data_IF_929648046793
#
_entry.id   IF_929648046793
#
_cell.length_a   1.000
_cell.length_b   1.000
_cell.length_c   1.000
_cell.angle_alpha   90.00
_cell.angle_beta   90.00
_cell.angle_gamma   90.00
#
_symmetry.space_group_name_H-M   'P 1'
#
loop_
_entity.id
_entity.type
_entity.pdbx_description
1 polymer ?
#
# COMPACT_ATOMS: atom_id res chain seq x y z
N UNK A 1 19.56 -4.69 7.37
CA UNK A 1 19.01 -4.00 5.84
C UNK A 1 18.99 -5.05 5.15
N UNK A 2 17.64 -4.94 4.60
CA UNK A 2 17.21 -6.78 3.85
C UNK A 2 17.10 -5.25 2.56
N UNK A 3 17.99 -5.68 1.97
CA UNK A 3 18.74 -5.08 0.56
C UNK A 3 17.61 -5.98 -0.53
N UNK A 4 16.79 -4.74 -1.21
CA UNK A 4 16.25 -5.78 -2.11
C UNK A 4 16.99 -6.35 -3.58
N UNK A 5 16.31 -7.41 -4.59
CA UNK A 5 17.12 -7.92 -5.62
C UNK A 5 16.87 -6.94 -6.71
N UNK A 6 15.81 -6.41 -6.68
CA UNK A 6 15.75 -4.70 -7.56
C UNK A 6 15.62 -3.75 -6.73
N UNK A 7 16.04 -2.60 -6.79
CA UNK A 7 15.59 -1.43 -6.24
C UNK A 7 14.55 -0.85 -6.60
N UNK A 8 13.43 -0.46 -5.81
CA UNK A 8 12.23 0.70 -6.23
C UNK A 8 12.65 1.44 -7.31
N UNK A 9 13.53 2.26 -7.49
CA UNK A 9 14.29 2.84 -8.97
C UNK A 9 13.74 2.57 -10.09
N UNK A 10 14.51 1.47 -9.74
CA UNK A 10 13.82 0.82 -11.25
C UNK A 10 12.46 0.26 -12.17
N UNK A 11 11.34 0.86 -11.42
CA UNK A 11 10.36 0.47 -11.39
C UNK A 11 9.40 1.97 -12.50
N UNK A 12 10.10 2.76 -12.08
CA UNK A 12 9.54 3.98 -12.55
C UNK A 12 9.59 4.05 -13.87
N UNK A 13 10.77 3.21 -14.84
CA UNK A 13 11.02 3.35 -15.99
C UNK A 13 9.30 2.45 -16.73
N UNK A 14 8.53 1.53 -15.81
CA UNK A 14 7.81 0.56 -16.10
C UNK A 14 6.36 1.26 -15.47
N UNK A 15 6.54 2.08 -15.11
CA UNK A 15 5.18 2.71 -14.09
C UNK A 15 4.68 4.11 -14.52
N UNK A 16 3.25 4.85 -14.56
CA UNK A 16 2.97 5.96 -14.06
C UNK A 16 3.89 6.89 -13.14
N UNK A 17 4.16 8.11 -13.92
CA UNK A 17 4.86 8.74 -12.92
C UNK A 17 4.38 9.07 -11.64
N UNK A 18 3.01 9.44 -11.66
CA UNK A 18 1.94 9.36 -10.44
C UNK A 18 1.76 8.26 -9.54
N UNK A 19 2.04 7.29 -10.52
CA UNK A 19 1.79 6.01 -9.08
C UNK A 19 3.21 5.64 -8.36
N UNK A 20 3.89 6.33 -9.51
CA UNK A 20 5.63 5.72 -8.75
C UNK A 20 5.86 6.80 -7.19
N UNK A 21 5.15 7.99 -7.88
CA UNK A 21 6.11 9.03 -6.60
C UNK A 21 5.21 9.00 -5.25
N UNK A 22 3.66 8.20 -5.47
CA UNK A 22 3.00 7.76 -4.93
C UNK A 22 3.39 6.97 -3.84
N UNK A 23 3.99 5.78 -3.97
CA UNK A 23 4.35 4.96 -4.00
C UNK A 23 6.02 4.60 -3.12
N UNK A 24 6.62 5.40 -3.76
CA UNK A 24 8.15 5.69 -3.68
C UNK A 24 8.82 5.77 -2.01
N UNK A 25 7.90 6.62 -1.46
CA UNK A 25 8.48 6.76 -0.25
C UNK A 25 8.04 5.75 0.84
N UNK A 26 6.85 5.00 0.19
CA UNK A 26 6.73 3.37 1.73
C UNK A 26 7.72 2.79 0.59
N UNK A 27 7.95 2.27 -0.58
CA UNK A 27 9.28 0.83 -0.89
C UNK A 27 10.60 1.66 -0.34
N UNK A 28 10.76 2.95 -0.30
CA UNK A 28 12.42 3.63 0.41
C UNK A 28 11.88 3.15 1.89
N UNK A 29 11.14 3.44 2.54
CA UNK A 29 11.28 3.12 3.87
C UNK A 29 11.03 1.42 3.70
N UNK A 30 10.82 0.72 3.17
CA UNK A 30 10.86 -0.73 3.37
C UNK A 30 12.55 -0.97 2.65
N UNK A 31 13.74 -0.77 1.92
CA UNK A 31 14.71 -0.95 2.01
C UNK A 31 15.54 -0.53 3.06
N UNK A 32 15.30 0.61 3.45
CA UNK A 32 15.66 1.01 5.00
C UNK A 32 15.65 -0.24 5.78
N UNK A 33 14.72 -0.85 5.89
CA UNK A 33 14.76 -1.65 7.30
C UNK A 33 13.54 -0.77 7.92
N UNK A 34 12.60 0.39 7.90
CA UNK A 34 12.21 1.01 8.49
C UNK A 34 11.00 0.15 8.17
N UNK A 35 10.58 -1.18 8.55
CA UNK A 35 8.86 -1.34 8.53
C UNK A 35 7.56 -0.58 9.27
N UNK A 36 7.81 -0.44 10.62
CA UNK A 36 6.69 0.24 11.19
C UNK A 36 6.70 1.72 10.73
N UNK A 37 7.07 2.31 9.78
CA UNK A 37 7.06 3.62 9.13
C UNK A 37 6.46 3.09 7.76
N UNK A 38 6.94 2.04 7.02
CA UNK A 38 6.17 1.66 6.10
C UNK A 38 4.79 1.30 6.14
N UNK A 39 4.64 0.49 6.98
CA UNK A 39 3.01 0.00 7.42
C UNK A 39 2.34 1.42 7.70
N UNK A 40 3.26 2.67 8.72
CA UNK A 40 2.10 3.42 8.80
C UNK A 40 1.53 4.17 8.22
N UNK A 41 2.73 4.63 6.96
CA UNK A 41 2.53 5.32 5.84
C UNK A 41 1.00 4.51 4.90
N UNK A 42 1.51 3.33 4.40
CA UNK A 42 0.41 2.40 3.73
C UNK A 42 -1.01 3.18 4.54
N UNK A 43 -1.35 2.86 5.89
CA UNK A 43 -2.16 2.55 6.25
C UNK A 43 -2.79 4.41 6.07
N UNK A 44 -2.41 4.95 6.45
CA UNK A 44 -2.41 6.73 6.08
C UNK A 44 -3.04 6.96 4.24
N UNK A 45 -1.92 6.47 3.58
CA UNK A 45 -2.25 6.36 1.86
C UNK A 45 -3.17 5.18 2.10
N UNK A 46 -4.35 4.07 2.13
CA UNK A 46 -5.24 4.30 2.38
C UNK A 46 -6.40 4.35 2.92
N UNK A 47 -6.52 5.10 4.21
CA UNK A 47 -7.64 5.79 4.59
C UNK A 47 -7.68 6.67 3.74
N UNK A 48 -6.66 7.34 3.40
CA UNK A 48 -6.78 8.56 1.94
C UNK A 48 -7.35 8.18 1.01
N UNK A 49 -6.63 7.22 0.34
CA UNK A 49 -7.13 6.65 -1.01
C UNK A 49 -9.57 6.41 -0.87
N UNK A 50 -9.47 5.81 0.06
CA UNK A 50 -10.61 5.73 0.42
C UNK A 50 -11.73 6.85 0.39
N UNK A 51 -11.28 7.79 1.39
CA UNK A 51 -11.92 8.95 1.79
C UNK A 51 -12.26 9.88 0.48
N UNK A 52 -10.91 9.59 -0.75
CA UNK A 52 -10.85 10.76 -1.78
C UNK A 52 -12.37 9.49 -3.30
N UNK A 53 -11.61 8.27 -3.41
CA UNK A 53 -13.04 7.36 -3.79
C UNK A 53 -14.24 8.12 -3.87
N UNK A 54 -14.51 7.91 -1.93
CA UNK A 54 -15.60 8.09 -1.13
C UNK A 54 -16.65 9.53 -1.77
N UNK A 55 -15.47 10.36 -1.99
CA UNK A 55 -16.06 11.38 -2.03
C UNK A 55 -16.23 11.97 -3.47
N UNK A 56 -15.73 11.06 -4.25
CA UNK A 56 -15.76 10.94 -5.95
C UNK A 56 -14.29 12.09 -6.32
N UNK A 57 -13.33 12.14 -6.09
CA UNK A 57 -12.80 13.01 -6.07
C UNK A 57 -11.61 11.99 -6.27
N UNK A 58 -11.65 11.21 -6.45
CA UNK A 58 -9.87 9.91 -7.25
C UNK A 58 -10.92 8.92 -7.43
N UNK A 59 -10.76 8.46 -9.18
CA UNK A 59 -11.08 7.36 -9.67
C UNK A 59 -10.20 6.03 -8.71
N UNK A 60 -11.19 4.40 -8.47
CA UNK A 60 -10.81 3.46 -8.01
C UNK A 60 -9.84 2.78 -8.53
N UNK A 61 -9.73 2.71 -10.12
CA UNK A 61 -8.35 1.98 -10.69
C UNK A 61 -7.34 2.48 -10.52
N UNK A 62 -7.11 4.67 -10.31
CA UNK A 62 -6.24 4.88 -9.94
C UNK A 62 -5.07 4.94 -8.85
N UNK A 63 -6.17 4.49 -7.31
CA UNK A 63 -5.51 3.73 -6.25
C UNK A 63 -5.37 2.91 -6.38
N UNK A 64 -5.63 1.50 -7.32
CA UNK A 64 -5.69 0.32 -7.35
C UNK A 64 -4.01 0.20 -8.02
N UNK A 65 -3.46 0.97 -8.78
CA UNK A 65 -2.36 1.40 -9.55
C UNK A 65 -1.62 1.43 -8.59
N UNK A 66 -1.25 2.01 -7.09
CA UNK A 66 -0.37 2.15 -6.30
C UNK A 66 0.13 0.80 -4.89
N UNK A 67 -1.45 -0.10 -4.96
CA UNK A 67 -1.54 -1.13 -4.47
C UNK A 67 -0.97 -1.77 -5.35
N UNK A 68 -0.86 -2.33 -6.65
CA UNK A 68 -0.72 -3.26 -7.48
C UNK A 68 0.74 -3.16 -7.81
N UNK A 69 1.23 -2.08 -7.52
CA UNK A 69 3.03 -1.39 -8.20
C UNK A 69 3.73 -1.73 -6.74
N UNK A 70 2.79 -2.11 -5.51
CA UNK A 70 3.44 -2.23 -4.03
C UNK A 70 3.57 -3.94 -3.99
N UNK A 71 2.40 -4.36 -4.50
CA UNK A 71 2.59 -5.63 -4.54
C UNK A 71 3.52 -6.13 -5.50
N UNK A 72 3.01 -6.02 -6.75
CA UNK A 72 4.51 -6.75 -7.66
C UNK A 72 6.01 -6.32 -6.71
N UNK A 73 6.43 -5.51 -6.52
CA UNK A 73 7.88 -4.97 -5.88
C UNK A 73 8.02 -5.69 -4.61
N UNK A 74 7.11 -5.57 -3.68
CA UNK A 74 7.28 -6.89 -2.52
C UNK A 74 7.18 -8.23 -2.83
N UNK A 75 6.83 -8.69 -3.54
CA UNK A 75 6.30 -10.32 -4.52
C UNK A 75 8.04 -10.35 -5.22
N UNK A 76 8.07 -9.56 -5.78
CA UNK A 76 10.13 -9.55 -6.47
C UNK A 76 11.07 -9.74 -5.85
N UNK A 77 11.18 -8.75 -4.18
CA UNK A 77 12.21 -8.44 -3.60
C UNK A 77 12.01 -9.15 -2.32
N UNK A 78 11.12 -9.71 -1.61
CA UNK A 78 10.40 -10.03 -0.20
C UNK A 78 9.46 -10.99 -0.26
N UNK A 79 9.82 -12.34 -1.12
CA UNK A 79 9.55 -13.28 -0.67
C UNK A 79 9.06 -13.86 1.02
N UNK A 80 7.87 -13.49 1.22
CA UNK A 80 7.44 -13.54 2.42
C UNK A 80 6.65 -12.03 3.54
N UNK A 81 6.32 -12.60 4.59
CA UNK A 81 5.56 -11.29 5.24
C UNK A 81 5.98 -10.29 6.12
N UNK A 82 6.81 -9.43 5.01
CA UNK A 82 7.90 -8.67 5.55
C UNK A 82 6.81 -7.30 6.12
N UNK A 83 5.73 -7.13 5.69
CA UNK A 83 5.19 -5.88 6.38
C UNK A 83 3.59 -6.66 7.08
N UNK A 84 3.45 -7.63 7.73
CA UNK A 84 2.70 -8.55 8.29
C UNK A 84 1.40 -8.52 7.57
N UNK A 85 0.41 -9.59 8.38
CA UNK A 85 -1.01 -10.24 7.39
C UNK A 85 -1.64 -9.25 7.07
N UNK A 86 -1.43 -8.24 7.87
CA UNK A 86 -2.57 -6.73 7.62
C UNK A 86 -2.27 -6.05 6.57
N UNK A 87 -0.78 -5.50 6.53
CA UNK A 87 -0.31 -4.83 5.42
C UNK A 87 -0.30 -5.69 4.06
N UNK A 88 -0.22 -7.07 3.83
CA UNK A 88 -0.27 -7.72 2.99
C UNK A 88 -1.87 -7.67 2.56
N UNK A 89 -3.14 -7.89 3.48
CA UNK A 89 -4.02 -8.20 3.11
C UNK A 89 -4.94 -6.70 2.59
N UNK A 90 -4.43 -5.86 3.46
CA UNK A 90 -4.61 -4.19 2.68
C UNK A 90 -4.17 -3.93 1.27
N UNK A 91 -3.09 -4.21 1.03
CA UNK A 91 -2.62 -4.38 -0.73
C UNK A 91 -2.85 -5.21 -1.77
N UNK A 92 -3.52 -6.45 -0.86
CA UNK A 92 -3.81 -7.41 -1.70
C UNK A 92 -5.63 -7.01 -2.03
N UNK A 93 -6.64 -6.47 -0.86
CA UNK A 93 -7.94 -6.03 -1.28
C UNK A 93 -7.96 -4.52 -1.84
N UNK A 94 -6.29 -3.73 -1.97
CA UNK A 94 -6.10 -2.50 -2.41
C UNK A 94 -6.16 -2.78 -4.21
N UNK A 95 -5.83 -3.81 -4.71
CA UNK A 95 -5.47 -3.91 -5.85
C UNK A 95 -7.05 -4.32 -6.68
N UNK A 96 -8.10 -5.31 -5.63
CA UNK A 96 -9.26 -5.19 -6.30
C UNK A 96 -9.84 -4.08 -6.95
N UNK A 97 -9.38 -2.26 -6.12
CA UNK A 97 -9.92 -1.15 -6.42
C UNK A 97 -10.77 -1.21 -7.72
N UNK A 98 -10.35 -1.65 -8.37
CA UNK A 98 -10.93 -1.68 -10.28
C UNK A 98 -12.36 -2.22 -10.40
N UNK A 99 -12.94 -3.01 -9.48
CA UNK A 99 -14.25 -3.82 -9.33
C UNK A 99 -14.51 -2.91 -7.85
N UNK A 100 -14.45 -1.47 -7.63
CA UNK A 100 -15.08 -1.03 -6.77
C UNK A 100 -16.88 -0.45 -6.71
N UNK A 101 -17.42 -1.09 -6.03
CA UNK A 101 -19.16 -1.33 -5.61
C UNK A 101 -19.72 -1.79 -6.77
N UNK A 102 -18.80 -3.26 -6.72
CA UNK A 102 -19.73 -4.77 -7.25
C UNK A 102 -19.46 -5.78 -6.71
N UNK A 103 -20.52 -6.85 -6.75
CA UNK A 103 -20.30 -8.06 -6.19
C UNK A 103 -19.58 -8.60 -5.08
N UNK A 104 -18.00 -8.49 -6.43
CA UNK A 104 -16.76 -9.03 -5.86
C UNK A 104 -15.87 -7.89 -5.74
N UNK A 105 -16.12 -6.51 -5.57
CA UNK A 105 -15.31 -5.11 -5.20
C UNK A 105 -14.61 -5.37 -3.98
N UNK A 106 -13.75 -5.02 -3.98
CA UNK A 106 -13.33 -4.83 -2.67
C UNK A 106 -14.11 -4.74 -1.21
N UNK A 107 -13.50 -5.16 -0.07
CA UNK A 107 -14.32 -4.75 1.16
C UNK A 107 -13.63 -3.62 1.80
N UNK A 108 -14.15 -2.39 1.37
CA UNK A 108 -13.63 -1.49 1.89
C UNK A 108 -13.61 -1.18 3.05
N UNK A 109 -14.75 -1.82 3.91
CA UNK A 109 -15.34 -1.83 5.52
C UNK A 109 -13.80 -2.81 6.12
N UNK A 110 -13.81 -3.84 5.52
CA UNK A 110 -12.16 -4.30 6.25
C UNK A 110 -10.79 -3.34 5.70
N UNK A 111 -10.77 -2.82 4.87
CA UNK A 111 -9.79 -2.23 4.26
C UNK A 111 -9.32 -0.96 5.44
N UNK A 112 -10.76 -0.12 6.18
CA UNK A 112 -10.58 1.14 6.59
C UNK A 112 -10.10 0.07 8.27
N UNK A 113 -10.49 -1.04 8.30
CA UNK A 113 -10.33 -1.63 9.79
C UNK A 113 -9.03 -1.76 10.07
N UNK A 114 -8.29 -2.72 8.61
CA UNK A 114 -7.14 -2.70 8.61
C UNK A 114 -6.01 -1.41 8.91
N UNK A 115 -6.56 -0.76 8.14
CA UNK A 115 -5.47 0.77 7.95
C UNK A 115 -5.70 1.54 9.36
N UNK A 116 -6.63 1.35 9.87
CA UNK A 116 -6.74 1.64 11.39
C UNK A 116 -6.14 1.14 12.57
N UNK A 117 -5.90 -0.06 12.58
CA UNK A 117 -5.34 -1.24 13.17
C UNK A 117 -3.46 -0.49 13.18
N UNK A 118 -2.84 -0.91 11.92
CA UNK A 118 -1.97 -0.78 11.73
C UNK A 118 -1.17 0.81 11.93
N UNK A 119 -2.05 1.96 11.39
CA UNK A 119 -1.87 3.49 12.30
C UNK A 119 -1.99 3.26 13.54
N UNK A 120 -2.58 2.37 14.62
CA UNK A 120 -2.77 2.58 16.08
C UNK A 120 -1.13 1.70 16.87
N UNK A 121 -1.26 0.81 15.72
CA UNK A 121 0.25 0.07 16.03
C UNK A 121 1.53 1.24 16.10
N UNK A 122 1.69 1.52 15.07
CA UNK A 122 2.28 2.77 14.84
C UNK A 122 2.66 3.78 16.22
N UNK A 123 1.48 4.68 16.16
CA UNK A 123 1.22 5.47 17.44
C UNK A 123 1.94 5.03 18.78
N UNK A 124 1.63 3.52 19.39
CA UNK A 124 2.15 2.88 20.87
C UNK A 124 3.27 2.73 20.41
N UNK A 125 3.99 2.55 19.45
CA UNK A 125 5.43 2.53 19.37
C UNK A 125 6.22 4.11 19.35
N UNK A 126 5.50 4.82 19.62
CA UNK A 126 6.15 5.86 20.13
C UNK A 126 5.82 6.91 20.95
N UNK A 127 4.97 5.68 22.04
CA UNK A 127 5.06 5.69 23.96
C UNK A 127 6.14 5.23 24.21
#
# INVERSE_FOLDING_TARGET
MMRPDIPFAEYEKQTPRDVFIVVEPIALKIEEGEIEDARAMLARLSGWFLDKIEAGELEPWKARNAYFLLSVYLTDNYPGDILGEEAHELIYEGTLLHEYGLDFGPDTGHMRELAGRLAAEAEADET
#
